data_IF_766037387757
#
_entry.id   IF_766037387757
#
_cell.length_a   1.000
_cell.length_b   1.000
_cell.length_c   1.000
_cell.angle_alpha   90.00
_cell.angle_beta   90.00
_cell.angle_gamma   90.00
#
_symmetry.space_group_name_H-M   'P 1'
#
loop_
_entity.id
_entity.type
_entity.pdbx_description
1 polymer ?
#
# COMPACT_ATOMS: atom_id res chain seq x y z
N UNK A 1 19.02 0.75 42.20
CA UNK A 1 19.80 1.53 41.55
C UNK A 1 21.00 1.28 40.57
N UNK A 2 22.12 0.27 41.22
CA UNK A 2 23.00 -0.41 40.65
C UNK A 2 22.53 0.09 38.93
N UNK A 3 22.11 -0.93 38.47
CA UNK A 3 21.47 -1.38 36.97
C UNK A 3 21.31 0.45 36.60
N UNK A 4 20.72 1.30 37.20
CA UNK A 4 20.55 2.79 36.50
C UNK A 4 21.91 3.57 36.56
N UNK A 5 22.78 3.32 37.29
CA UNK A 5 23.56 3.99 37.88
C UNK A 5 24.42 3.52 36.24
N UNK A 6 24.49 1.85 36.33
CA UNK A 6 25.22 1.52 35.01
C UNK A 6 25.00 1.61 33.77
N UNK A 7 23.72 1.25 33.61
CA UNK A 7 23.29 2.32 32.21
C UNK A 7 23.94 3.80 31.82
N UNK A 8 23.49 4.11 32.55
CA UNK A 8 24.06 5.87 32.64
C UNK A 8 25.51 6.22 31.84
N UNK A 9 26.06 4.78 32.36
CA UNK A 9 27.84 4.89 32.71
C UNK A 9 28.38 4.17 31.21
N UNK A 10 27.03 3.71 30.47
CA UNK A 10 26.79 2.97 29.14
C UNK A 10 27.85 1.98 29.66
N UNK A 11 27.86 1.05 30.81
CA UNK A 11 28.36 -0.18 30.56
C UNK A 11 27.16 -1.26 29.75
N UNK A 12 28.47 -1.68 28.87
CA UNK A 12 27.20 -2.95 27.97
C UNK A 12 26.67 -3.52 28.84
N UNK A 13 25.05 -3.99 28.80
CA UNK A 13 24.30 -4.79 29.61
C UNK A 13 24.42 -6.55 28.87
N UNK A 14 24.77 -7.32 29.98
CA UNK A 14 24.32 -8.65 28.89
C UNK A 14 23.04 -9.19 28.62
N UNK A 15 22.04 -8.02 28.47
CA UNK A 15 20.75 -8.11 27.87
C UNK A 15 20.83 -7.14 27.04
N UNK A 16 21.90 -7.95 25.77
CA UNK A 16 21.97 -7.65 24.54
C UNK A 16 20.05 -7.85 23.83
N UNK A 17 19.83 -6.55 23.32
CA UNK A 17 18.56 -6.49 22.70
C UNK A 17 18.38 -7.17 21.02
N UNK A 18 18.10 -8.47 20.65
CA UNK A 18 17.88 -8.46 19.78
C UNK A 18 17.04 -8.13 18.88
N UNK A 19 17.11 -7.90 17.42
CA UNK A 19 16.25 -7.05 17.04
C UNK A 19 15.16 -7.57 16.25
N UNK A 20 14.06 -7.83 16.51
CA UNK A 20 12.82 -8.18 15.96
C UNK A 20 12.99 -8.89 14.70
N UNK A 21 13.38 -8.36 13.44
CA UNK A 21 13.61 -8.39 12.18
C UNK A 21 15.22 -9.36 12.26
N UNK A 22 15.80 -9.61 13.47
CA UNK A 22 16.87 -10.46 12.71
C UNK A 22 17.96 -9.54 11.98
N UNK A 23 17.94 -8.49 11.77
CA UNK A 23 18.72 -7.68 10.61
C UNK A 23 20.10 -6.99 11.70
N UNK A 24 21.37 -7.66 11.31
CA UNK A 24 22.79 -7.51 12.34
C UNK A 24 23.29 -6.59 11.61
N UNK A 25 23.21 -6.15 10.43
CA UNK A 25 24.09 -5.69 9.33
C UNK A 25 23.27 -4.90 8.43
N UNK A 26 23.49 -3.33 7.74
CA UNK A 26 23.13 -2.85 6.92
C UNK A 26 22.68 -3.61 5.72
N UNK A 27 23.62 -4.50 5.50
CA UNK A 27 24.13 -5.32 4.17
C UNK A 27 22.65 -6.02 3.74
N UNK A 28 22.07 -6.92 4.91
CA UNK A 28 21.08 -7.75 5.54
C UNK A 28 19.97 -7.53 4.70
N UNK A 29 19.29 -8.33 4.16
CA UNK A 29 18.19 -8.50 3.16
C UNK A 29 16.91 -8.82 4.24
N UNK A 30 16.04 -7.67 3.77
CA UNK A 30 15.08 -8.01 4.55
C UNK A 30 13.86 -8.71 3.85
N UNK A 31 14.20 -9.83 2.98
CA UNK A 31 13.77 -10.50 1.94
C UNK A 31 13.32 -11.98 2.65
N UNK A 32 12.39 -12.11 3.44
CA UNK A 32 11.73 -13.45 3.95
C UNK A 32 11.64 -13.53 5.50
N UNK A 33 11.21 -11.86 6.05
CA UNK A 33 11.05 -12.19 7.38
C UNK A 33 9.34 -12.43 7.51
N UNK A 34 8.86 -13.48 8.32
CA UNK A 34 7.43 -13.63 8.68
C UNK A 34 6.56 -12.44 8.72
N UNK A 35 6.91 -11.16 9.37
CA UNK A 35 6.69 -9.64 9.55
C UNK A 35 6.09 -8.77 8.10
N UNK A 36 6.82 -9.45 7.15
CA UNK A 36 6.42 -9.06 5.80
C UNK A 36 5.36 -9.79 5.06
N UNK A 37 4.11 -9.23 4.64
CA UNK A 37 2.79 -9.28 4.41
C UNK A 37 3.68 -9.73 2.91
N UNK A 38 3.59 -10.85 1.89
CA UNK A 38 3.70 -10.77 0.36
C UNK A 38 2.55 -11.36 -0.38
N UNK A 39 1.35 -11.45 0.39
CA UNK A 39 0.13 -11.76 -0.40
C UNK A 39 -0.59 -10.24 -0.82
N UNK A 40 -1.11 -10.49 -1.83
CA UNK A 40 -1.75 -9.55 -2.37
C UNK A 40 -3.31 -9.43 -1.83
N UNK A 41 -3.88 -8.23 -1.73
CA UNK A 41 -4.75 -8.56 -0.38
C UNK A 41 -6.34 -8.73 -1.48
N UNK A 42 -7.23 -9.20 -1.24
CA UNK A 42 -8.21 -9.59 -2.04
C UNK A 42 -9.35 -8.06 -2.53
N UNK A 43 -8.83 -6.97 -1.21
CA UNK A 43 -9.16 -5.90 -1.72
C UNK A 43 -8.51 -5.05 -2.22
N UNK A 44 -7.37 -5.70 -3.40
CA UNK A 44 -6.62 -4.79 -4.35
C UNK A 44 -6.90 -5.15 -5.74
N UNK A 45 -7.72 -6.57 -5.73
CA UNK A 45 -8.34 -7.07 -7.19
C UNK A 45 -9.54 -6.04 -6.69
N UNK A 46 -10.48 -6.10 -6.01
CA UNK A 46 -11.66 -5.15 -6.00
C UNK A 46 -11.49 -3.71 -6.40
N UNK A 47 -10.42 -2.86 -5.76
CA UNK A 47 -10.12 -1.68 -6.15
C UNK A 47 -9.41 -1.70 -8.07
N UNK A 48 -9.37 -2.94 -8.28
CA UNK A 48 -8.33 -2.81 -9.70
C UNK A 48 -9.83 -3.48 -10.24
N UNK A 49 -11.03 -4.01 -9.97
CA UNK A 49 -12.27 -4.48 -10.79
C UNK A 49 -13.18 -2.77 -10.51
N UNK A 50 -12.75 -2.11 -10.14
CA UNK A 50 -13.50 -1.20 -9.55
C UNK A 50 -13.18 0.38 -10.48
N UNK A 51 -12.34 0.34 -11.00
CA UNK A 51 -10.95 1.60 -11.79
C UNK A 51 -11.94 0.73 -13.19
N UNK A 52 -11.84 -0.58 -13.52
CA UNK A 52 -11.71 -1.00 -15.09
C UNK A 52 -13.63 -0.33 -14.97
N UNK A 53 -14.58 -0.69 -13.90
CA UNK A 53 -15.67 -0.37 -13.83
C UNK A 53 -16.49 1.16 -13.77
N UNK A 54 -15.73 1.85 -12.92
CA UNK A 54 -15.49 3.16 -13.38
C UNK A 54 -15.26 4.19 -15.30
N UNK A 55 -13.61 3.41 -15.15
CA UNK A 55 -13.44 3.28 -16.68
C UNK A 55 -14.46 3.44 -17.90
N UNK A 56 -15.39 1.98 -17.84
CA UNK A 56 -16.49 1.66 -18.94
C UNK A 56 -17.19 2.44 -18.66
N UNK A 57 -17.54 2.96 -17.18
CA UNK A 57 -18.63 4.35 -17.23
C UNK A 57 -18.25 5.67 -17.57
N UNK A 58 -16.79 5.94 -17.60
CA UNK A 58 -16.44 7.13 -17.85
C UNK A 58 -17.00 6.60 -19.83
N UNK A 59 -16.59 5.62 -20.83
CA UNK A 59 -16.69 5.38 -22.25
C UNK A 59 -18.04 5.37 -21.87
N UNK A 60 -19.26 4.80 -21.63
CA UNK A 60 -20.72 4.75 -21.80
C UNK A 60 -20.97 5.99 -21.73
N UNK A 61 -20.93 7.38 -20.84
CA UNK A 61 -20.72 8.37 -21.14
C UNK A 61 -20.86 9.35 -21.99
N UNK A 62 -19.98 8.53 -23.46
CA UNK A 62 -19.29 9.07 -24.92
C UNK A 62 -20.49 8.42 -25.67
N UNK A 63 -21.05 6.93 -25.04
CA UNK A 63 -21.36 5.94 -26.64
C UNK A 63 -22.84 6.08 -26.91
N UNK A 64 -23.53 6.40 -25.13
CA UNK A 64 -24.91 5.92 -25.47
C UNK A 64 -25.77 7.20 -25.29
N UNK A 65 -25.40 8.40 -25.59
CA UNK A 65 -26.36 9.44 -25.04
C UNK A 65 -26.38 9.59 -26.85
N UNK A 66 -27.73 9.73 -27.04
CA UNK A 66 -28.21 9.68 -28.30
C UNK A 66 -28.03 11.15 -28.95
N UNK A 67 -28.39 12.47 -27.74
CA UNK A 67 -28.07 13.49 -28.74
C UNK A 67 -26.73 14.21 -28.09
N UNK A 68 -25.54 13.88 -27.66
CA UNK A 68 -24.52 14.38 -27.34
C UNK A 68 -23.75 13.74 -25.61
N UNK A 69 -24.38 12.71 -25.38
CA UNK A 69 -23.64 12.22 -24.22
C UNK A 69 -24.48 12.48 -23.01
N UNK A 70 -24.25 11.60 -21.77
CA UNK A 70 -24.71 11.84 -20.63
C UNK A 70 -23.41 12.13 -19.66
N UNK A 71 -23.11 13.38 -19.70
CA UNK A 71 -22.08 14.08 -18.98
C UNK A 71 -22.38 14.27 -17.19
N UNK A 72 -23.65 14.05 -16.96
CA UNK A 72 -23.65 14.93 -15.68
C UNK A 72 -23.04 13.75 -14.59
N UNK A 73 -22.68 12.65 -14.50
CA UNK A 73 -21.91 11.84 -14.06
C UNK A 73 -20.73 11.88 -13.83
N UNK A 74 -19.98 12.12 -15.18
CA UNK A 74 -18.68 12.50 -15.29
C UNK A 74 -17.89 12.84 -14.40
N UNK A 75 -17.79 13.80 -14.01
CA UNK A 75 -16.97 14.54 -13.24
C UNK A 75 -16.64 13.29 -12.24
N UNK A 76 -17.80 12.79 -11.36
CA UNK A 76 -17.64 11.54 -10.33
C UNK A 76 -17.15 10.62 -10.44
N UNK A 77 -17.27 9.96 -11.84
CA UNK A 77 -16.74 8.53 -12.62
C UNK A 77 -15.59 8.89 -12.75
N UNK A 78 -14.63 10.11 -13.30
CA UNK A 78 -13.07 10.46 -13.45
C UNK A 78 -12.51 10.19 -12.27
N UNK A 79 -13.25 10.94 -11.27
CA UNK A 79 -12.49 11.21 -9.72
C UNK A 79 -12.41 9.59 -9.15
N UNK A 80 -13.94 8.47 -9.37
CA UNK A 80 -13.52 7.49 -8.96
C UNK A 80 -12.38 6.72 -9.43
N UNK A 81 -12.29 6.80 -10.98
CA UNK A 81 -11.53 6.12 -11.91
C UNK A 81 -10.02 6.44 -11.44
N UNK A 82 -9.71 7.72 -11.29
CA UNK A 82 -8.75 8.58 -10.78
C UNK A 82 -8.21 8.10 -9.31
N UNK A 83 -8.86 7.93 -8.56
CA UNK A 83 -8.69 7.63 -6.93
C UNK A 83 -8.97 5.87 -6.85
N UNK A 84 -9.20 5.07 -7.47
CA UNK A 84 -9.07 3.79 -7.65
C UNK A 84 -7.84 3.12 -8.34
N UNK A 85 -7.84 3.99 -9.35
CA UNK A 85 -6.34 3.67 -10.39
C UNK A 85 -4.89 4.28 -9.24
N UNK A 86 -5.06 5.53 -8.89
CA UNK A 86 -4.18 5.75 -7.62
C UNK A 86 -3.55 5.04 -6.57
N UNK A 87 -4.94 3.88 -5.75
CA UNK A 87 -4.49 2.94 -5.02
C UNK A 87 -4.15 1.44 -5.41
N UNK A 88 -4.90 1.05 -6.65
CA UNK A 88 -4.67 -0.43 -7.09
C UNK A 88 -3.25 0.15 -7.73
N UNK A 89 -2.63 0.99 -8.23
CA UNK A 89 -1.04 0.95 -8.96
C UNK A 89 0.34 1.15 -7.35
N UNK A 90 -0.23 1.99 -6.84
CA UNK A 90 0.27 2.10 -5.36
C UNK A 90 0.37 0.64 -4.61
N UNK A 91 -0.36 -0.03 -5.07
CA UNK A 91 -0.83 -1.27 -3.90
C UNK A 91 0.05 -2.15 -4.74
N UNK A 92 0.10 -2.41 -5.96
CA UNK A 92 1.02 -3.30 -7.04
C UNK A 92 2.36 -2.58 -6.55
N UNK A 93 2.89 -1.54 -6.95
CA UNK A 93 4.35 -1.34 -6.68
C UNK A 93 4.79 -1.41 -5.30
N UNK A 94 4.05 -1.49 -4.57
CA UNK A 94 4.50 -1.33 -2.70
C UNK A 94 4.76 -2.76 -2.57
N UNK A 95 4.50 -3.93 -3.22
CA UNK A 95 4.55 -5.58 -3.40
C UNK A 95 5.65 -5.93 -3.96
N UNK A 96 5.85 -5.16 -5.32
CA UNK A 96 7.21 -5.62 -5.82
C UNK A 96 8.09 -5.49 -5.84
#
# INVERSE_FOLDING_TARGET
SIAVLEGHIGKPSEFVRTPKFNINTISDSWKGNKYLRKKLSLNVIIEGMLMLYFAFGMYSAFIVGDQGGDFGLFPFHLMLFIGFGYVFFKSIRAKV
#
